data_IF_280351019378
#
_entry.id   IF_280351019378
#
_cell.length_a   1.000
_cell.length_b   1.000
_cell.length_c   1.000
_cell.angle_alpha   90.00
_cell.angle_beta   90.00
_cell.angle_gamma   90.00
#
_symmetry.space_group_name_H-M   'P 1'
#
loop_
_entity.id
_entity.type
_entity.pdbx_description
1 polymer ?
#
# COMPACT_ATOMS: atom_id res chain seq x y z
N UNK A 1 -65.25 -29.53 -1.55
CA UNK A 1 -64.38 -28.81 -2.36
C UNK A 1 -63.06 -28.85 -2.34
N UNK A 2 -61.87 -29.60 -2.94
CA UNK A 2 -60.87 -29.13 -2.59
C UNK A 2 -60.47 -29.52 -1.72
N UNK A 3 -59.16 -30.51 -1.64
CA UNK A 3 -57.75 -30.48 -2.10
C UNK A 3 -56.76 -29.25 -1.60
N UNK A 4 -55.76 -29.20 -0.63
CA UNK A 4 -54.11 -29.19 -1.31
C UNK A 4 -53.81 -29.12 0.01
N UNK A 5 -53.05 -30.21 0.69
CA UNK A 5 -51.26 -29.98 1.24
C UNK A 5 -50.73 -28.60 0.82
N UNK A 6 -49.70 -28.15 1.75
CA UNK A 6 -48.26 -27.98 1.39
C UNK A 6 -47.50 -27.58 2.27
N UNK A 7 -47.08 -27.80 3.00
CA UNK A 7 -45.14 -27.75 2.91
C UNK A 7 -44.68 -26.99 4.03
N UNK A 8 -43.87 -27.80 4.93
CA UNK A 8 -42.55 -27.03 6.23
C UNK A 8 -42.20 -25.90 4.94
N UNK A 9 -41.87 -24.84 5.30
CA UNK A 9 -40.41 -24.42 5.09
C UNK A 9 -40.22 -23.45 6.27
N UNK A 10 -39.35 -23.92 6.88
CA UNK A 10 -38.07 -23.08 7.61
C UNK A 10 -37.82 -22.32 6.60
N UNK A 11 -37.62 -20.96 6.57
CA UNK A 11 -37.17 -19.78 6.39
C UNK A 11 -35.76 -19.21 6.94
N UNK A 12 -34.27 -20.33 6.59
CA UNK A 12 -33.64 -20.01 6.44
C UNK A 12 -33.08 -18.81 6.19
N UNK A 13 -33.42 -17.41 6.51
CA UNK A 13 -32.58 -16.22 5.77
C UNK A 13 -31.22 -16.20 6.39
N UNK A 14 -30.37 -17.52 6.25
CA UNK A 14 -29.18 -17.42 6.05
C UNK A 14 -28.53 -16.33 4.64
N UNK A 15 -28.90 -14.96 5.67
CA UNK A 15 -27.95 -13.69 4.69
C UNK A 15 -26.24 -13.98 4.81
N UNK A 16 -25.89 -14.77 3.75
CA UNK A 16 -24.48 -14.45 3.70
C UNK A 16 -23.70 -13.84 4.29
N UNK A 17 -22.96 -13.88 5.63
CA UNK A 17 -22.15 -13.44 6.19
C UNK A 17 -21.06 -14.94 4.99
N UNK A 18 -20.40 -13.86 4.05
CA UNK A 18 -18.62 -14.17 3.70
C UNK A 18 -18.58 -14.42 4.58
N UNK A 19 -18.10 -15.24 5.49
CA UNK A 19 -16.94 -15.72 6.35
C UNK A 19 -15.78 -16.06 4.86
N UNK A 20 -15.26 -14.53 5.00
CA UNK A 20 -13.87 -14.56 4.59
C UNK A 20 -13.37 -15.47 5.57
N UNK A 21 -12.68 -16.24 4.80
CA UNK A 21 -11.97 -17.45 4.99
C UNK A 21 -11.18 -17.37 6.12
N UNK A 22 -11.47 -18.01 7.48
CA UNK A 22 -11.01 -17.83 9.02
C UNK A 22 -9.62 -18.12 8.48
N UNK A 23 -8.82 -18.25 7.84
CA UNK A 23 -6.98 -18.79 8.07
C UNK A 23 -6.62 -17.43 7.15
N UNK A 24 -6.60 -16.15 7.00
CA UNK A 24 -5.89 -15.01 6.95
C UNK A 24 -5.58 -14.02 8.45
N UNK A 25 -6.52 -14.33 9.26
CA UNK A 25 -6.57 -13.83 10.80
C UNK A 25 -5.64 -14.26 11.34
N UNK A 26 -5.15 -15.91 11.31
CA UNK A 26 -4.74 -16.90 12.06
C UNK A 26 -2.59 -16.54 11.61
N UNK A 27 -2.81 -16.60 9.86
CA UNK A 27 -1.62 -16.09 9.65
C UNK A 27 -0.67 -15.17 10.15
N UNK A 28 -1.83 -13.66 10.54
CA UNK A 28 -1.57 -12.52 10.78
C UNK A 28 -0.88 -12.06 11.83
N UNK A 29 -0.54 -13.20 13.02
CA UNK A 29 -0.30 -12.85 14.55
C UNK A 29 1.01 -12.81 14.76
N UNK A 30 1.98 -13.44 13.81
CA UNK A 30 3.52 -13.33 13.71
C UNK A 30 4.55 -12.89 13.02
N UNK A 31 3.85 -12.06 11.76
CA UNK A 31 4.72 -11.86 10.86
C UNK A 31 3.83 -10.16 10.90
N UNK A 32 4.69 -9.20 10.99
CA UNK A 32 4.67 -7.84 10.85
C UNK A 32 4.00 -7.15 9.62
N UNK A 33 4.67 -8.01 8.45
CA UNK A 33 4.60 -7.72 6.89
C UNK A 33 3.00 -7.89 6.72
N UNK A 34 2.49 -9.26 6.98
CA UNK A 34 1.57 -9.44 6.64
C UNK A 34 0.82 -8.31 6.96
N UNK A 35 0.72 -7.85 7.98
CA UNK A 35 -0.28 -6.67 8.83
C UNK A 35 0.07 -5.11 7.67
N UNK A 36 1.20 -5.41 7.30
CA UNK A 36 1.54 -3.72 6.64
C UNK A 36 0.56 -4.03 4.87
N UNK A 37 0.94 -5.36 4.86
CA UNK A 37 -0.10 -5.98 3.15
C UNK A 37 -1.57 -6.30 3.42
N UNK A 38 -2.01 -6.63 4.57
CA UNK A 38 -3.19 -6.34 4.73
C UNK A 38 -3.62 -4.59 4.88
N UNK A 39 -2.82 -4.16 5.48
CA UNK A 39 -3.45 -2.40 5.64
C UNK A 39 -3.58 -2.29 4.54
N UNK A 40 -2.35 -1.89 3.04
CA UNK A 40 -2.29 -1.81 2.06
C UNK A 40 -3.75 -2.27 0.60
N UNK A 41 -4.09 -3.97 1.35
CA UNK A 41 -4.86 -4.32 0.23
C UNK A 41 -6.20 -3.49 0.64
N UNK A 42 -6.41 -3.37 1.84
CA UNK A 42 -7.69 -2.46 2.56
C UNK A 42 -7.85 -1.39 2.04
N UNK A 43 -6.52 -0.46 1.73
CA UNK A 43 -6.47 0.65 1.66
C UNK A 43 -7.17 0.79 -0.23
N UNK A 44 -6.34 0.18 -0.89
CA UNK A 44 -6.49 0.00 -2.45
C UNK A 44 -7.97 -0.80 -2.37
N UNK A 45 -8.85 -1.34 -1.48
CA UNK A 45 -10.28 -1.95 -1.48
C UNK A 45 -11.37 -0.96 -1.28
N UNK A 46 -10.75 0.50 -0.99
CA UNK A 46 -11.80 1.33 0.02
C UNK A 46 -11.71 2.70 -1.11
N UNK A 47 -12.80 2.80 -2.35
CA UNK A 47 -12.39 3.75 -2.85
C UNK A 47 -12.93 5.16 -2.31
N UNK A 48 -12.59 5.57 -1.24
CA UNK A 48 -12.18 6.92 0.14
C UNK A 48 -11.18 7.54 -0.26
N UNK A 49 -10.00 6.48 -1.45
CA UNK A 49 -8.36 6.69 -1.18
C UNK A 49 -7.95 6.13 -2.67
N UNK A 50 -7.40 7.86 -2.69
CA UNK A 50 -6.96 7.77 -4.29
C UNK A 50 -5.54 8.18 -4.08
N UNK A 51 -4.95 8.49 -5.10
CA UNK A 51 -3.27 8.48 -5.28
C UNK A 51 -3.25 10.07 -5.94
N UNK A 52 -2.32 10.55 -4.57
CA UNK A 52 -1.76 11.50 -4.37
C UNK A 52 -0.05 12.14 -4.38
N UNK A 53 0.29 12.84 -6.02
CA UNK A 53 1.22 13.37 -5.80
C UNK A 53 1.17 15.12 -5.80
N UNK A 54 -0.01 15.42 -5.98
CA UNK A 54 -0.89 16.67 -6.70
C UNK A 54 -0.53 18.01 -5.79
N UNK A 55 0.71 17.97 -5.39
CA UNK A 55 1.31 19.69 -5.03
C UNK A 55 1.91 19.66 -6.70
N UNK A 56 2.76 18.83 -7.44
CA UNK A 56 3.28 19.18 -8.27
C UNK A 56 3.06 18.99 -10.06
N UNK A 57 1.58 18.75 -9.18
CA UNK A 57 0.69 18.91 -10.69
C UNK A 57 -0.01 19.36 -10.97
N UNK A 58 -0.58 20.55 -9.81
CA UNK A 58 -1.55 21.18 -9.11
C UNK A 58 -1.17 22.37 -10.69
N UNK A 59 -2.71 22.96 -11.04
CA UNK A 59 -2.09 24.53 -11.60
C UNK A 59 -3.63 25.02 -11.27
N UNK A 60 -3.33 26.80 -11.36
CA UNK A 60 -4.36 27.39 -11.06
C UNK A 60 -5.72 27.24 -11.63
N UNK A 61 -5.79 26.18 -12.76
CA UNK A 61 -7.30 25.66 -13.79
C UNK A 61 -7.18 24.31 -12.89
N UNK A 62 -6.68 23.64 -12.40
CA UNK A 62 -6.82 22.31 -12.11
C UNK A 62 -6.29 22.17 -10.45
N UNK A 63 -6.78 22.82 -9.61
CA UNK A 63 -6.00 22.90 -8.15
C UNK A 63 -6.24 21.35 -7.47
N UNK A 64 -5.32 20.91 -6.79
CA UNK A 64 -5.06 19.65 -6.07
C UNK A 64 -5.85 19.63 -4.56
N UNK A 65 -6.69 18.76 -4.43
CA UNK A 65 -7.70 19.12 -3.00
C UNK A 65 -7.17 17.93 -2.50
N UNK A 66 -6.63 16.86 -2.52
CA UNK A 66 -6.10 16.11 -1.78
C UNK A 66 -4.91 16.06 -0.61
N UNK A 67 -4.77 14.99 0.02
CA UNK A 67 -3.87 15.09 0.61
C UNK A 67 -2.79 13.93 0.83
N UNK A 68 -1.88 13.77 0.44
CA UNK A 68 -0.82 12.72 0.71
C UNK A 68 -0.50 11.69 1.64
N UNK A 69 -0.84 12.16 2.83
CA UNK A 69 -0.82 11.32 4.37
C UNK A 69 -2.32 10.96 4.56
N UNK A 70 -2.97 10.59 3.68
CA UNK A 70 -4.80 10.44 3.56
C UNK A 70 -5.28 11.89 3.37
N UNK A 71 -6.82 11.92 3.10
CA UNK A 71 -7.31 10.19 2.45
C UNK A 71 -6.96 9.67 1.19
N UNK A 72 -5.54 10.33 0.51
CA UNK A 72 -5.20 9.87 -0.64
C UNK A 72 -3.66 9.67 -0.19
N UNK A 73 -3.08 8.98 -0.98
CA UNK A 73 -2.08 8.26 -0.83
C UNK A 73 -0.80 8.30 -2.07
N UNK A 74 0.41 8.75 -2.03
CA UNK A 74 1.28 8.77 -3.51
C UNK A 74 2.45 7.23 -2.76
N UNK A 75 2.92 6.90 -4.09
CA UNK A 75 3.66 5.43 -4.01
C UNK A 75 4.38 5.61 -2.42
N UNK A 76 4.95 6.15 -1.66
CA UNK A 76 5.77 6.39 -0.84
C UNK A 76 5.16 6.17 0.56
N UNK A 77 4.00 7.00 0.64
CA UNK A 77 3.16 7.19 1.86
C UNK A 77 2.43 6.18 1.94
N UNK A 78 2.08 5.56 1.05
CA UNK A 78 1.56 4.11 0.97
C UNK A 78 2.38 3.16 1.81
N UNK A 79 3.25 2.87 1.24
CA UNK A 79 4.21 2.15 1.80
C UNK A 79 4.64 2.62 3.23
N UNK A 80 4.91 3.92 4.21
CA UNK A 80 5.51 4.29 4.88
C UNK A 80 4.31 4.05 5.99
N UNK A 81 3.06 4.12 5.60
CA UNK A 81 1.64 4.24 6.45
C UNK A 81 1.67 2.94 6.59
N UNK A 82 1.48 1.72 5.45
CA UNK A 82 1.27 0.90 6.01
C UNK A 82 2.57 -0.43 7.01
N UNK A 83 3.78 0.32 7.36
CA UNK A 83 4.69 -0.07 7.97
C UNK A 83 4.41 0.35 9.24
N UNK A 84 4.25 1.34 9.28
CA UNK A 84 3.57 1.96 10.49
C UNK A 84 2.35 1.50 11.35
N UNK A 85 1.28 1.02 10.38
CA UNK A 85 0.60 0.76 10.69
C UNK A 85 0.49 -1.07 11.14
N UNK A 86 1.93 -1.59 10.98
CA UNK A 86 2.24 -2.97 10.88
C UNK A 86 3.51 -2.58 11.96
N UNK A 87 3.79 -1.74 13.23
CA UNK A 87 4.17 -1.40 14.24
C UNK A 87 5.57 -1.40 13.82
N UNK A 88 6.46 -0.95 12.31
CA UNK A 88 7.37 -0.23 12.37
C UNK A 88 7.76 1.19 12.61
N UNK A 89 8.18 1.48 13.42
CA UNK A 89 8.44 3.00 13.45
C UNK A 89 9.16 3.93 12.78
N UNK A 90 8.61 3.35 11.44
CA UNK A 90 9.67 4.44 10.21
C UNK A 90 9.31 6.00 10.00
N UNK A 91 7.97 6.60 10.57
CA UNK A 91 7.87 7.38 10.16
C UNK A 91 8.86 8.47 11.17
N UNK A 92 8.67 7.82 12.51
CA UNK A 92 9.82 8.46 13.18
C UNK A 92 11.14 8.27 13.32
N UNK A 93 11.02 7.37 12.15
CA UNK A 93 12.44 7.21 11.37
C UNK A 93 12.74 8.22 10.73
N UNK A 94 11.62 8.63 9.56
CA UNK A 94 11.94 9.74 8.53
C UNK A 94 12.31 11.07 9.52
N UNK A 95 11.45 11.63 10.23
CA UNK A 95 11.32 12.65 11.26
C UNK A 95 12.66 12.82 11.93
N UNK A 96 13.59 11.64 11.95
CA UNK A 96 15.37 11.93 12.49
C UNK A 96 15.78 12.10 11.05
N UNK A 97 15.74 11.47 9.77
CA UNK A 97 16.38 11.77 8.89
C UNK A 97 16.91 12.92 8.64
N UNK A 98 18.08 13.11 8.24
CA UNK A 98 18.91 14.55 8.06
C UNK A 98 18.17 15.04 6.55
N UNK A 99 17.72 14.19 5.85
CA UNK A 99 17.18 14.44 4.49
C UNK A 99 15.66 15.44 4.86
N UNK A 100 14.98 14.74 5.60
CA UNK A 100 13.64 15.42 6.67
C UNK A 100 13.46 17.25 6.77
N UNK A 101 14.55 17.57 7.56
CA UNK A 101 15.09 18.62 7.05
C UNK A 101 15.48 19.71 5.92
N UNK A 102 16.75 18.93 5.24
CA UNK A 102 17.41 19.62 3.97
C UNK A 102 16.31 19.28 2.68
N UNK A 103 15.49 18.05 2.68
CA UNK A 103 14.17 18.20 1.82
C UNK A 103 13.34 19.15 2.17
N UNK A 104 12.30 18.99 3.00
CA UNK A 104 10.89 19.60 3.53
C UNK A 104 10.78 20.45 4.13
N UNK A 105 11.90 21.42 4.94
CA UNK A 105 12.10 22.02 6.43
C UNK A 105 11.25 21.64 7.00
N UNK A 106 11.22 20.48 7.45
CA UNK A 106 11.02 19.34 8.82
C UNK A 106 8.89 19.40 8.72
N UNK A 107 8.61 19.30 6.94
CA UNK A 107 6.92 19.88 7.07
C UNK A 107 6.46 18.37 6.37
N UNK A 108 7.28 17.54 5.92
CA UNK A 108 7.07 16.08 5.24
C UNK A 108 6.13 15.02 6.25
N UNK A 109 5.49 14.84 6.14
CA UNK A 109 4.98 13.74 7.38
C UNK A 109 5.26 12.24 7.03
N UNK A 110 5.48 11.76 5.36
CA UNK A 110 6.16 10.48 5.34
C UNK A 110 7.34 10.73 4.45
N UNK A 111 8.16 9.73 4.16
CA UNK A 111 9.28 9.61 3.04
C UNK A 111 9.15 9.41 2.04
N UNK A 112 10.41 9.00 1.26
CA UNK A 112 9.89 9.08 0.10
C UNK A 112 10.43 7.62 -0.87
N UNK A 113 10.11 7.13 -1.74
CA UNK A 113 11.29 6.00 -2.45
C UNK A 113 12.82 6.16 -2.39
N UNK A 114 13.09 7.19 -2.12
CA UNK A 114 14.96 7.48 -2.58
C UNK A 114 15.30 7.59 -0.92
N UNK A 115 14.10 7.95 0.29
CA UNK A 115 14.54 7.86 1.41
C UNK A 115 14.20 6.73 2.30
N UNK A 116 13.26 5.95 2.03
CA UNK A 116 13.02 5.03 2.94
C UNK A 116 14.04 4.09 3.38
N UNK A 117 15.29 3.53 2.49
CA UNK A 117 16.29 2.85 3.05
C UNK A 117 16.98 3.06 3.90
N UNK A 118 17.10 4.17 4.52
CA UNK A 118 17.77 4.97 5.57
C UNK A 118 16.99 4.67 6.28
N UNK A 119 15.86 5.21 6.44
CA UNK A 119 14.47 4.85 7.58
C UNK A 119 14.59 3.55 7.67
N UNK A 120 14.88 2.45 7.04
CA UNK A 120 14.66 1.01 7.42
C UNK A 120 15.75 0.87 8.15
N UNK A 121 17.16 1.59 7.57
CA UNK A 121 18.45 1.20 8.38
C UNK A 121 18.01 1.56 10.23
N UNK A 122 17.20 2.87 10.56
CA UNK A 122 17.32 3.14 11.35
C UNK A 122 16.40 2.24 12.53
N UNK A 123 15.74 1.66 12.06
CA UNK A 123 14.35 1.10 12.69
C UNK A 123 15.42 -0.66 13.15
N UNK A 124 15.81 -0.22 12.27
CA UNK A 124 16.11 -2.33 11.66
C UNK A 124 15.61 -3.10 11.51
N UNK A 125 16.21 -4.26 11.45
CA UNK A 125 15.55 -5.47 10.83
C UNK A 125 15.18 -5.91 9.19
N UNK A 126 15.87 -5.09 8.18
CA UNK A 126 15.27 -5.41 6.94
C UNK A 126 16.53 -5.40 6.48
N UNK A 127 16.81 -6.15 5.40
CA UNK A 127 17.89 -6.83 4.64
C UNK A 127 17.94 -5.82 3.14
N UNK A 128 18.46 -5.14 2.26
CA UNK A 128 18.11 -4.56 0.96
C UNK A 128 19.22 -5.66 0.40
N UNK A 129 18.66 -6.03 -0.52
CA UNK A 129 18.99 -6.94 -2.11
C UNK A 129 18.85 -5.89 -3.28
N UNK A 130 19.63 -6.19 -4.29
CA UNK A 130 19.06 -5.76 -5.44
C UNK A 130 18.65 -6.73 -6.43
N UNK A 131 17.42 -6.36 -7.06
CA UNK A 131 16.38 -6.85 -7.79
C UNK A 131 16.94 -7.98 -8.41
N UNK A 132 17.79 -8.07 -8.97
CA UNK A 132 18.74 -9.28 -9.53
C UNK A 132 18.90 -10.48 -9.01
N UNK A 133 19.29 -10.06 -7.74
CA UNK A 133 19.20 -11.25 -7.24
C UNK A 133 17.77 -12.12 -6.23
N UNK A 134 17.21 -11.85 -6.56
CA UNK A 134 15.69 -12.15 -5.71
C UNK A 134 14.73 -12.18 -6.37
N UNK A 135 14.52 -11.65 -7.69
CA UNK A 135 13.46 -11.05 -8.63
C UNK A 135 12.71 -12.76 -8.66
N UNK A 136 13.00 -14.06 -9.01
CA UNK A 136 13.08 -15.11 -8.78
C UNK A 136 12.70 -15.59 -7.72
N UNK A 137 12.68 -15.07 -6.13
CA UNK A 137 12.50 -15.44 -4.96
C UNK A 137 11.80 -14.21 -4.28
N UNK A 138 10.99 -13.98 -4.95
CA UNK A 138 10.26 -12.66 -3.92
C UNK A 138 9.55 -13.21 -3.42
N UNK A 139 9.26 -12.42 -1.94
CA UNK A 139 8.74 -13.22 -0.45
C UNK A 139 7.29 -11.97 -0.25
N UNK A 140 6.43 -12.43 0.18
CA UNK A 140 5.22 -11.68 0.21
C UNK A 140 5.29 -10.57 1.35
N UNK A 141 5.41 -9.53 1.10
CA UNK A 141 6.12 -8.51 2.29
C UNK A 141 7.58 -7.56 1.54
N UNK A 142 7.61 -8.25 1.10
CA UNK A 142 8.92 -7.35 -0.26
C UNK A 142 8.48 -5.98 0.01
N UNK A 143 9.66 -5.19 0.31
CA UNK A 143 9.20 -3.62 -0.59
C UNK A 143 10.02 -3.66 -1.71
N UNK A 144 9.50 -3.62 -2.79
CA UNK A 144 10.03 -3.07 -4.60
C UNK A 144 9.87 -1.71 -4.07
N UNK A 145 11.71 -1.37 -4.81
CA UNK A 145 11.62 -0.01 -4.77
C UNK A 145 12.63 0.17 -6.25
N UNK A 146 12.32 1.25 -6.52
CA UNK A 146 13.18 1.89 -7.38
C UNK A 146 13.62 3.49 -7.38
N UNK A 147 14.89 3.55 -6.40
CA UNK A 147 14.42 4.80 -5.49
C UNK A 147 14.34 6.58 -5.82
N UNK A 148 14.52 6.45 -7.47
CA UNK A 148 14.61 7.87 -8.24
C UNK A 148 13.08 7.79 -8.66
N UNK A 149 11.77 6.90 -8.36
CA UNK A 149 10.87 6.97 -9.40
C UNK A 149 9.39 6.43 -8.37
N UNK A 150 9.57 5.10 -7.43
CA UNK A 150 8.26 4.45 -7.74
C UNK A 150 8.21 3.21 -6.31
N UNK A 151 8.05 2.99 -5.55
CA UNK A 151 8.12 1.75 -4.17
C UNK A 151 6.46 1.27 -4.38
N UNK A 152 6.72 0.01 -3.79
CA UNK A 152 5.41 -0.63 -3.29
C UNK A 152 5.43 -2.12 -3.06
N UNK A 153 4.42 -2.69 -2.16
CA UNK A 153 4.62 -3.85 -1.56
C UNK A 153 4.39 -5.64 -2.13
N UNK A 154 5.47 -6.08 -2.26
CA UNK A 154 4.94 -7.44 -3.27
C UNK A 154 3.47 -8.39 -1.85
N UNK A 155 2.45 -8.20 -2.69
CA UNK A 155 1.56 -9.24 -2.54
C UNK A 155 1.62 -10.74 -2.52
N UNK A 156 2.86 -11.46 -3.20
CA UNK A 156 2.88 -12.73 -3.59
C UNK A 156 2.08 -12.86 -5.35
N UNK A 157 2.06 -14.20 -5.58
CA UNK A 157 1.24 -14.90 -7.32
C UNK A 157 2.38 -13.49 -7.94
N UNK A 158 3.18 -12.96 -7.73
CA UNK A 158 3.80 -11.79 -9.29
C UNK A 158 3.20 -10.73 -9.12
N UNK A 159 2.39 -10.24 -7.78
CA UNK A 159 1.81 -8.57 -7.34
C UNK A 159 2.04 -8.31 -6.94
N UNK A 160 2.52 -6.79 -6.87
CA UNK A 160 2.31 -5.58 -5.91
C UNK A 160 0.58 -5.25 -5.55
N UNK A 161 0.88 -4.48 -4.01
CA UNK A 161 -0.39 -3.76 -4.16
C UNK A 161 0.44 -2.40 -4.09
N UNK A 162 0.24 -1.30 -4.95
CA UNK A 162 0.67 -0.08 -4.68
C UNK A 162 -0.28 1.27 -5.23
N UNK A 163 0.25 2.70 -4.96
CA UNK A 163 -0.68 3.72 -5.53
C UNK A 163 0.08 4.12 -6.47
N UNK A 164 -0.63 4.45 -7.32
CA UNK A 164 -0.08 4.71 -8.60
C UNK A 164 -0.94 6.03 -9.68
N UNK A 165 -0.77 6.65 -9.92
CA UNK A 165 -1.89 7.43 -10.67
C UNK A 165 -2.34 6.67 -11.70
N UNK A 166 -3.61 6.36 -12.15
CA UNK A 166 -4.07 5.95 -13.34
C UNK A 166 -3.91 6.59 -14.77
N UNK A 167 -2.93 6.45 -15.56
CA UNK A 167 -2.95 6.64 -17.00
C UNK A 167 -3.26 7.78 -17.40
N UNK A 168 -2.55 9.23 -16.50
CA UNK A 168 -2.50 10.51 -16.80
C UNK A 168 -0.88 11.11 -16.38
N UNK A 169 -0.22 11.18 -17.73
CA UNK A 169 1.28 11.34 -16.68
C UNK A 169 1.07 12.85 -16.57
N UNK A 170 -0.06 13.59 -16.12
CA UNK A 170 -0.52 14.87 -15.09
C UNK A 170 -0.80 13.79 -13.86
N UNK A 171 -1.00 13.09 -13.79
CA UNK A 171 -2.03 12.11 -12.57
C UNK A 171 -3.97 12.06 -12.76
N UNK A 172 -4.34 11.42 -12.32
CA UNK A 172 -5.90 11.15 -12.40
C UNK A 172 -6.81 12.55 -11.77
N UNK A 173 -7.98 12.38 -11.75
CA UNK A 173 -8.99 13.35 -11.54
C UNK A 173 -8.35 13.85 -9.71
N UNK A 174 -8.46 15.47 -10.55
CA UNK A 174 -7.50 16.02 -9.05
C UNK A 174 -8.20 16.08 -7.75
N UNK A 175 -9.72 15.27 -7.64
CA UNK A 175 -10.14 15.06 -6.50
C UNK A 175 -10.18 13.86 -5.63
N UNK A 176 -10.12 13.65 -4.16
CA UNK A 176 -9.95 12.83 -3.29
C UNK A 176 -10.85 11.71 -3.57
N UNK A 177 -10.71 10.50 -3.29
CA UNK A 177 -10.81 9.14 -3.26
C UNK A 177 -10.21 8.74 -4.89
N UNK A 178 -10.60 7.29 -4.73
CA UNK A 178 -10.17 6.26 -6.18
C UNK A 178 -11.38 6.53 -7.28
N UNK A 179 -10.45 7.21 -8.52
CA UNK A 179 -11.79 7.27 -9.79
C UNK A 179 -11.19 6.30 -11.00
N UNK A 180 -10.90 4.94 -10.47
CA UNK A 180 -10.27 3.54 -11.10
C UNK A 180 -9.15 3.02 -10.97
N UNK A 181 -8.87 2.81 -9.77
CA UNK A 181 -7.87 2.37 -9.49
C UNK A 181 -5.97 2.83 -9.16
N UNK A 182 -6.27 3.89 -9.09
CA UNK A 182 -5.52 4.74 -8.24
C UNK A 182 -4.57 4.26 -7.29
N UNK A 183 -4.97 2.78 -6.21
CA UNK A 183 -4.23 1.91 -5.77
C UNK A 183 -4.96 0.90 -5.76
N UNK A 184 -4.40 -0.01 -6.29
CA UNK A 184 -4.24 -1.42 -6.55
C UNK A 184 -3.13 -2.42 -7.04
N UNK A 185 -3.80 -3.45 -7.11
CA UNK A 185 -3.05 -4.65 -7.42
C UNK A 185 -2.18 -4.87 -9.20
N UNK A 186 -1.21 -4.74 -9.44
CA UNK A 186 -0.22 -4.55 -10.68
C UNK A 186 0.43 -5.71 -10.63
N UNK A 187 1.04 -6.57 -12.17
CA UNK A 187 2.24 -6.82 -12.02
C UNK A 187 3.59 -6.23 -11.33
N UNK A 188 4.64 -6.95 -10.39
CA UNK A 188 5.46 -6.76 -9.89
C UNK A 188 6.23 -6.93 -10.92
N UNK A 189 6.71 -7.60 -11.68
CA UNK A 189 7.80 -7.90 -13.27
C UNK A 189 7.58 -6.72 -14.48
N UNK A 190 8.63 -6.25 -14.82
CA UNK A 190 8.43 -5.21 -16.14
C UNK A 190 8.98 -3.82 -15.25
N UNK A 191 9.03 -3.62 -14.82
CA UNK A 191 8.61 -2.29 -13.67
C UNK A 191 10.15 -1.27 -13.39
N UNK A 192 11.16 -1.81 -13.74
CA UNK A 192 12.51 -1.63 -13.88
C UNK A 192 12.86 -1.35 -12.02
N UNK A 193 12.52 -2.28 -11.01
CA UNK A 193 13.39 -1.98 -9.85
C UNK A 193 14.10 -2.16 -9.34
N UNK A 194 15.15 -1.94 -8.99
CA UNK A 194 16.74 -1.58 -8.41
C UNK A 194 16.87 -2.72 -7.49
N UNK A 195 15.91 -2.11 -5.79
CA UNK A 195 16.14 -2.37 -5.18
C UNK A 195 15.18 -3.34 -4.86
N UNK A 196 14.86 -4.11 -3.62
CA UNK A 196 14.36 -5.20 -2.48
C UNK A 196 14.13 -4.93 -1.23
N UNK A 197 14.13 -4.09 -0.43
CA UNK A 197 14.27 -4.39 1.06
C UNK A 197 12.95 -5.28 1.68
N UNK A 198 13.85 -6.39 2.18
CA UNK A 198 12.89 -7.30 3.06
C UNK A 198 13.55 -7.65 4.31
N UNK A 199 11.96 -7.60 5.54
CA UNK A 199 12.05 -7.53 6.99
C UNK A 199 12.74 -9.39 7.11
N UNK A 200 13.77 -9.30 7.63
CA UNK A 200 14.33 -10.55 7.97
C UNK A 200 14.37 -10.65 9.78
N UNK A 201 13.48 -9.69 10.19
CA UNK A 201 13.50 -10.12 11.58
C UNK A 201 14.57 -8.90 12.34
N UNK A 202 14.74 -8.69 13.68
CA UNK A 202 15.72 -8.17 14.23
C UNK A 202 16.35 -9.77 15.10
#
# INVERSE_FOLDING_TARGET
MKKLSHLAVASLLAGSIMAAPLSWAEAAENNPMEKAVVWALQIAADNSHGYSQGAENATANNPYTGSREGPDYDCSALVYHALEYAGFPIIEAWHKNPDYMKLYQGKQYSGDADTIWPDMQRIGGFTRYSWNEVKDNLKRGDILCRPEAHVAIYIGNGKTVEARGVNNPKGGDWRTGDQGGEIDCYSAYGRGWTEVYRYTGK
#
